data_IF_179206486582
#
_entry.id   IF_179206486582
#
_cell.length_a   1.000
_cell.length_b   1.000
_cell.length_c   1.000
_cell.angle_alpha   90.00
_cell.angle_beta   90.00
_cell.angle_gamma   90.00
#
_symmetry.space_group_name_H-M   'P 1'
#
loop_
_entity.id
_entity.type
_entity.pdbx_description
1 polymer ?
#
# COMPACT_ATOMS: atom_id res chain seq x y z
N UNK A 1 -13.88 12.54 -5.35
CA UNK A 1 -12.93 11.75 -5.57
C UNK A 1 -14.10 11.17 -7.28
N UNK A 2 -12.96 11.72 -8.56
CA UNK A 2 -13.31 10.88 -9.73
C UNK A 2 -12.75 9.55 -9.37
N UNK A 3 -13.54 8.08 -10.12
CA UNK A 3 -13.32 7.27 -10.36
C UNK A 3 -11.83 6.99 -10.82
N UNK A 4 -11.18 6.12 -9.93
CA UNK A 4 -9.74 6.13 -10.68
C UNK A 4 -9.72 4.17 -10.76
N UNK A 5 -9.43 3.31 -11.04
CA UNK A 5 -9.08 2.09 -11.30
C UNK A 5 -7.61 2.09 -10.52
N UNK A 6 -7.23 0.77 -9.51
CA UNK A 6 -6.27 0.52 -8.52
C UNK A 6 -5.92 -0.53 -8.98
N UNK A 7 -4.50 -1.00 -9.42
CA UNK A 7 -4.22 -2.41 -9.92
C UNK A 7 -3.53 -3.00 -8.68
N UNK A 8 -3.23 -4.18 -9.05
CA UNK A 8 -3.11 -5.14 -7.76
C UNK A 8 -1.35 -4.40 -7.77
N UNK A 9 -0.59 -4.17 -8.58
CA UNK A 9 1.16 -3.45 -8.42
C UNK A 9 1.04 -2.63 -7.79
N UNK A 10 -0.11 -1.37 -8.03
CA UNK A 10 -0.43 0.04 -7.02
C UNK A 10 -0.29 -0.46 -5.65
N UNK A 11 -1.29 -1.73 -5.28
CA UNK A 11 -1.93 -1.86 -3.56
C UNK A 11 -0.54 -2.82 -3.61
N UNK A 12 -0.09 -3.47 -3.99
CA UNK A 12 1.34 -4.49 -3.11
C UNK A 12 2.42 -3.25 -3.31
N UNK A 13 2.96 -2.06 -4.35
CA UNK A 13 3.69 -0.74 -3.83
C UNK A 13 2.95 0.19 -2.70
N UNK A 14 1.96 0.28 -2.09
CA UNK A 14 1.29 1.27 -1.39
C UNK A 14 1.54 0.24 -0.25
N UNK A 15 1.28 -1.23 0.30
CA UNK A 15 2.15 -1.90 1.14
C UNK A 15 3.40 -1.91 1.54
N UNK A 16 4.08 -2.06 0.63
CA UNK A 16 5.46 -2.20 0.74
C UNK A 16 6.27 -1.23 1.28
N UNK A 17 5.75 0.37 0.86
CA UNK A 17 6.09 1.96 0.86
C UNK A 17 6.00 1.95 2.48
N UNK A 18 4.45 1.47 3.12
CA UNK A 18 3.60 1.62 3.98
C UNK A 18 4.77 0.49 5.01
N UNK A 19 5.27 -0.56 4.85
CA UNK A 19 5.84 -1.43 5.93
C UNK A 19 7.24 -0.88 5.60
N UNK A 20 7.79 -0.01 4.54
CA UNK A 20 9.05 0.80 4.97
C UNK A 20 9.01 2.04 5.31
N UNK A 21 7.70 2.40 6.29
CA UNK A 21 7.42 3.57 7.01
C UNK A 21 7.10 4.55 6.03
N UNK A 22 7.03 4.65 4.94
CA UNK A 22 6.54 6.02 4.33
C UNK A 22 5.25 6.40 4.43
N UNK A 23 5.25 7.60 4.75
CA UNK A 23 3.82 8.11 5.54
C UNK A 23 2.77 8.38 4.45
N UNK A 24 1.39 8.29 4.21
CA UNK A 24 0.59 8.28 3.51
C UNK A 24 0.59 9.30 2.56
N UNK A 25 1.07 10.53 3.03
CA UNK A 25 0.96 11.76 2.12
C UNK A 25 2.48 11.86 1.16
N UNK A 26 3.61 10.83 1.41
CA UNK A 26 4.05 10.88 0.54
C UNK A 26 4.12 9.92 -0.61
N UNK A 27 3.29 8.90 0.17
CA UNK A 27 2.68 7.60 -1.35
C UNK A 27 1.65 8.16 -1.90
N UNK A 28 1.36 8.83 -1.69
CA UNK A 28 0.11 9.85 -2.16
C UNK A 28 0.29 10.37 -3.37
N UNK A 29 1.84 11.28 -2.65
CA UNK A 29 2.28 12.16 -4.18
C UNK A 29 2.94 11.75 -4.62
N UNK A 30 3.50 10.25 -4.51
CA UNK A 30 4.19 9.60 -5.55
C UNK A 30 3.57 8.72 -6.51
N UNK A 31 2.41 8.22 -6.12
CA UNK A 31 1.25 7.12 -6.65
C UNK A 31 0.38 8.09 -7.31
N UNK A 32 0.07 8.85 -7.16
CA UNK A 32 -1.08 9.97 -7.66
C UNK A 32 -2.66 9.48 -7.05
N UNK A 33 -2.27 8.19 -5.81
CA UNK A 33 -3.43 7.69 -5.57
C UNK A 33 -4.10 8.62 -4.60
N UNK A 34 -5.33 8.60 -4.42
CA UNK A 34 -6.04 9.50 -3.29
C UNK A 34 -5.84 8.74 -1.73
N UNK A 35 -5.39 9.45 -0.75
CA UNK A 35 -5.33 9.11 0.82
C UNK A 35 -6.01 8.09 1.38
N UNK A 36 -7.56 8.99 0.64
CA UNK A 36 -8.69 7.46 1.21
C UNK A 36 -8.67 5.97 0.84
N UNK A 37 -8.13 6.23 -0.63
CA UNK A 37 -7.77 4.73 -1.08
C UNK A 37 -6.98 3.88 -0.07
N UNK A 38 -6.07 4.80 -0.11
CA UNK A 38 -4.46 4.25 0.52
C UNK A 38 -4.86 3.92 1.86
N UNK A 39 -5.41 4.36 2.67
CA UNK A 39 -6.04 4.16 4.10
C UNK A 39 -7.10 3.22 4.17
N UNK A 40 -7.91 2.85 3.19
CA UNK A 40 -8.35 2.21 2.84
C UNK A 40 -8.01 0.57 3.11
N UNK A 41 -6.84 0.55 1.83
CA UNK A 41 -6.53 -0.47 1.84
C UNK A 41 -5.61 -1.05 2.87
N UNK A 42 -4.55 0.18 3.60
CA UNK A 42 -4.07 0.04 4.62
C UNK A 42 -5.13 -0.87 5.98
N UNK A 43 -6.12 -0.36 6.08
CA UNK A 43 -7.03 -1.04 7.01
C UNK A 43 -7.40 -2.48 6.56
N UNK A 44 -7.84 -2.69 5.45
CA UNK A 44 -7.94 -3.91 4.85
C UNK A 44 -6.63 -5.19 5.21
N UNK A 45 -5.60 -4.29 4.94
CA UNK A 45 -4.62 -5.59 4.96
C UNK A 45 -4.29 -5.56 6.40
N UNK A 46 -4.47 -4.65 7.55
CA UNK A 46 -4.49 -4.89 9.04
C UNK A 46 -5.81 -5.55 9.60
N UNK A 47 -6.97 -5.72 8.84
CA UNK A 47 -7.92 -6.63 9.19
C UNK A 47 -7.45 -7.90 8.91
N UNK A 48 -7.23 -8.06 8.13
CA UNK A 48 -7.07 -9.60 7.17
C UNK A 48 -5.52 -9.98 7.82
N UNK A 49 -4.72 -9.39 9.15
CA UNK A 49 -3.62 -9.69 9.55
C UNK A 49 -2.09 -9.48 9.06
N UNK A 50 -2.33 -9.09 7.64
CA UNK A 50 -1.04 -9.13 6.90
C UNK A 50 -0.21 -8.04 8.01
N UNK A 51 0.98 -8.68 8.36
CA UNK A 51 1.68 -7.86 9.24
C UNK A 51 3.01 -7.52 7.88
N UNK A 52 2.57 -6.34 7.93
CA UNK A 52 3.11 -4.93 7.29
C UNK A 52 4.51 -5.13 7.66
N UNK A 53 5.07 -5.11 8.75
CA UNK A 53 6.41 -5.55 8.93
C UNK A 53 7.13 -6.50 8.47
N UNK A 54 6.68 -7.58 7.78
CA UNK A 54 7.13 -8.50 6.84
C UNK A 54 7.82 -8.08 5.38
N UNK A 55 8.75 -6.91 5.41
CA UNK A 55 8.87 -6.60 3.66
C UNK A 55 8.89 -7.83 2.95
N UNK A 56 9.71 -8.83 3.32
CA UNK A 56 9.59 -10.23 2.72
C UNK A 56 8.61 -10.96 2.22
N UNK A 57 7.52 -10.48 2.64
CA UNK A 57 5.84 -11.12 2.62
C UNK A 57 5.19 -10.30 1.36
N UNK A 58 5.69 -9.45 0.65
CA UNK A 58 5.43 -8.42 -0.08
C UNK A 58 5.93 -8.57 -1.54
N UNK A 59 6.69 -8.65 -0.86
CA UNK A 59 7.62 -8.98 -2.51
C UNK A 59 7.66 -10.64 -3.36
N UNK A 60 7.12 -10.82 -4.26
CA UNK A 60 7.43 -12.53 -4.51
C UNK A 60 8.96 -12.71 -5.08
N UNK A 61 9.79 -11.89 -5.25
CA UNK A 61 10.90 -12.29 -4.81
C UNK A 61 11.65 -12.34 -3.50
N UNK A 62 11.97 -13.48 -2.92
CA UNK A 62 12.79 -14.18 -2.35
C UNK A 62 14.45 -13.01 -2.55
N UNK A 63 14.82 -12.30 -1.91
CA UNK A 63 16.01 -11.32 -1.80
C UNK A 63 16.24 -11.70 -0.40
#
# INVERSE_FOLDING_TARGET
MVYREVTMIEIKEILLRVANGYGVRAISKSLGIHRKTITGYIGLANELGAKLDLKDSITDELV
#
